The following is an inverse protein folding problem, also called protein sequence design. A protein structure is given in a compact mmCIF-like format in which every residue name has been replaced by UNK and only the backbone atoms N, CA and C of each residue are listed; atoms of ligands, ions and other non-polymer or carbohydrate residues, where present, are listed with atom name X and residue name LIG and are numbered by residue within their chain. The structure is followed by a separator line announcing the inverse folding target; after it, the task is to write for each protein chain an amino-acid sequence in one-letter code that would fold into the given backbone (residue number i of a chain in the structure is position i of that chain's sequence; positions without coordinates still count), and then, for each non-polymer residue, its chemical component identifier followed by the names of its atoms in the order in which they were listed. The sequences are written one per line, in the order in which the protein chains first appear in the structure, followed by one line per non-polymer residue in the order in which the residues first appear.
data_IF_390271003243
#
_entry.id   IF_390271003243
#
_cell.length_a   1.000
_cell.length_b   1.000
_cell.length_c   1.000
_cell.angle_alpha   90.00
_cell.angle_beta   90.00
_cell.angle_gamma   90.00
#
_symmetry.space_group_name_H-M   'P 1'
#
loop_
_entity.id
_entity.type
_entity.pdbx_description
1 polymer ?
#
# COMPACT_ATOMS: atom_id res chain seq x y z
N UNK A 1 -8.57 -11.29 -20.83
CA UNK A 1 -7.25 -10.80 -19.54
C UNK A 1 -6.00 -10.57 -19.94
N UNK A 2 -5.33 -11.85 -19.69
CA UNK A 2 -3.90 -12.11 -19.80
C UNK A 2 -3.30 -11.66 -20.90
N UNK A 3 -4.07 -11.87 -22.47
CA UNK A 3 -3.04 -11.62 -23.62
C UNK A 3 -3.12 -10.11 -23.53
N UNK A 4 -3.94 -9.01 -23.00
CA UNK A 4 -3.99 -7.52 -22.57
C UNK A 4 -2.99 -7.29 -22.05
N UNK A 5 -2.89 -7.99 -20.59
CA UNK A 5 -1.01 -7.42 -19.73
C UNK A 5 -0.25 -7.82 -20.53
N UNK A 6 0.06 -9.24 -21.12
CA UNK A 6 1.05 -9.30 -21.95
C UNK A 6 1.58 -8.46 -23.04
N UNK A 7 0.30 -7.65 -23.89
CA UNK A 7 0.48 -6.36 -24.94
C UNK A 7 1.05 -5.34 -24.31
N UNK A 8 0.06 -5.63 -23.64
CA UNK A 8 -0.09 -3.85 -23.12
C UNK A 8 -0.16 -3.83 -21.43
N UNK A 9 1.01 -3.84 -20.56
CA UNK A 9 1.02 -3.83 -19.38
C UNK A 9 0.69 -2.70 -18.62
N UNK A 10 1.13 -1.57 -19.01
CA UNK A 10 0.66 -0.20 -18.50
C UNK A 10 -0.43 0.36 -18.68
N UNK A 11 -1.15 0.02 -19.72
CA UNK A 11 -2.30 0.21 -19.77
C UNK A 11 -3.63 -0.73 -19.32
N UNK A 12 -2.81 -2.27 -19.37
CA UNK A 12 -3.41 -2.78 -18.20
C UNK A 12 -3.35 -2.56 -16.71
N UNK A 13 -2.58 -1.95 -16.04
CA UNK A 13 -2.20 -1.32 -14.45
C UNK A 13 -3.10 -0.62 -14.45
N UNK A 14 -3.20 0.46 -15.43
CA UNK A 14 -3.80 1.75 -15.47
C UNK A 14 -5.33 1.72 -14.93
N UNK A 15 -6.17 0.82 -15.54
CA UNK A 15 -7.14 0.20 -16.02
C UNK A 15 -7.88 -0.68 -14.31
N UNK A 16 -6.92 -2.01 -14.33
CA UNK A 16 -6.72 -1.95 -12.95
C UNK A 16 -6.83 -1.02 -11.69
N UNK A 17 -6.19 0.16 -11.38
CA UNK A 17 -6.20 0.65 -10.40
C UNK A 17 -7.77 1.78 -10.63
N UNK A 18 -8.36 2.14 -11.85
CA UNK A 18 -9.50 2.87 -12.44
C UNK A 18 -10.42 1.90 -11.66
N UNK A 19 -10.54 0.41 -11.95
CA UNK A 19 -11.56 -0.56 -11.38
C UNK A 19 -11.66 -0.21 -9.79
N UNK A 20 -10.47 -0.51 -9.60
CA UNK A 20 -9.99 -0.65 -7.74
C UNK A 20 -10.79 0.78 -7.33
N UNK A 21 -10.22 1.93 -7.91
CA UNK A 21 -10.90 3.27 -7.11
C UNK A 21 -12.12 3.39 -7.39
N UNK A 22 -12.86 3.14 -8.46
CA UNK A 22 -14.47 3.14 -8.79
C UNK A 22 -14.98 2.02 -7.92
N UNK A 23 -14.61 0.76 -7.47
CA UNK A 23 -15.31 -0.32 -6.60
C UNK A 23 -15.03 0.29 -5.44
N UNK A 24 -14.25 1.06 -4.64
CA UNK A 24 -13.97 1.52 -3.48
C UNK A 24 -15.26 2.62 -3.50
N UNK A 25 -14.85 3.58 -4.69
CA UNK A 25 -16.07 4.66 -3.87
C UNK A 25 -17.63 4.10 -4.33
N UNK A 26 -17.61 3.51 -5.03
CA UNK A 26 -19.40 2.55 -5.16
C UNK A 26 -19.33 1.93 -3.67
N UNK A 27 -18.49 1.07 -3.45
CA UNK A 27 -18.47 0.50 -1.69
C UNK A 27 -18.72 1.75 -0.38
N UNK A 28 -18.12 2.72 -1.08
CA UNK A 28 -18.62 3.62 0.31
C UNK A 28 -20.08 4.00 0.30
N UNK A 29 -20.17 4.59 -0.97
CA UNK A 29 -21.85 5.11 -1.10
C UNK A 29 -22.75 3.70 -0.79
N UNK A 30 -22.41 2.61 -0.82
CA UNK A 30 -23.36 1.57 -0.78
C UNK A 30 -23.22 1.27 1.01
N UNK A 31 -21.88 1.44 1.68
CA UNK A 31 -21.98 1.30 3.18
C UNK A 31 -22.53 2.30 3.78
N UNK A 32 -22.63 3.56 3.19
CA UNK A 32 -23.37 4.54 3.71
C UNK A 32 -24.86 4.71 3.76
N UNK A 33 -25.09 3.83 2.49
CA UNK A 33 -26.67 3.79 2.51
C UNK A 33 -27.29 2.44 3.51
N UNK A 34 -26.50 1.89 3.25
CA UNK A 34 -26.87 0.34 4.48
C UNK A 34 -26.79 0.61 6.21
N UNK A 35 -26.43 1.89 6.02
CA UNK A 35 -25.84 2.64 7.55
C UNK A 35 -25.00 1.95 8.22
N UNK A 36 -24.07 0.48 7.52
CA UNK A 36 -22.86 0.01 8.36
C UNK A 36 -21.76 0.23 7.90
N UNK A 37 -21.22 0.90 8.52
CA UNK A 37 -19.50 1.47 8.13
C UNK A 37 -18.51 0.44 7.50
N UNK A 38 -18.08 0.68 6.03
CA UNK A 38 -17.19 0.03 5.42
C UNK A 38 -17.43 -1.52 5.01
N UNK A 39 -18.77 -2.05 5.26
CA UNK A 39 -19.44 -3.28 4.62
C UNK A 39 -18.93 -3.90 3.00
N UNK A 40 -19.78 -2.90 2.13
CA UNK A 40 -19.67 -3.19 0.69
C UNK A 40 -18.11 -2.99 0.66
N UNK A 41 -17.39 -1.74 0.79
CA UNK A 41 -15.84 -1.87 0.70
C UNK A 41 -14.92 -3.02 0.82
N UNK A 42 -15.39 -3.72 2.10
CA UNK A 42 -14.42 -4.86 2.74
C UNK A 42 -14.42 -6.23 1.92
N UNK A 43 -16.30 -6.07 1.18
CA UNK A 43 -16.54 -7.44 0.28
C UNK A 43 -15.93 -7.13 -0.88
N UNK A 44 -16.31 -6.13 -1.26
CA UNK A 44 -15.66 -5.84 -2.70
C UNK A 44 -14.23 -5.87 -2.88
N UNK A 45 -13.56 -5.18 -1.77
CA UNK A 45 -12.05 -5.51 -1.98
C UNK A 45 -11.38 -6.72 -1.47
N UNK A 46 -12.43 -7.58 -0.75
CA UNK A 46 -12.06 -9.18 -0.48
C UNK A 46 -12.64 -10.27 -1.77
N UNK A 47 -13.44 -9.76 -3.07
CA UNK A 47 -13.96 -9.91 -3.87
C UNK A 47 -12.80 -9.61 -5.09
N UNK A 48 -12.38 -8.69 -4.72
CA UNK A 48 -10.93 -7.94 -6.09
C UNK A 48 -9.75 -9.01 -5.38
N UNK A 49 -9.48 -9.75 -4.53
CA UNK A 49 -8.58 -10.10 -3.49
C UNK A 49 -8.22 -10.69 -3.79
N UNK A 50 -9.92 -11.74 -3.84
CA UNK A 50 -9.36 -13.19 -4.24
C UNK A 50 -9.29 -13.90 -6.03
N UNK A 51 -10.23 -13.02 -6.77
CA UNK A 51 -9.89 -12.75 -8.19
C UNK A 51 -8.85 -12.52 -8.36
N UNK A 52 -7.81 -11.78 -7.96
CA UNK A 52 -6.41 -11.17 -8.33
C UNK A 52 -5.57 -12.34 -8.34
N UNK A 53 -5.83 -12.92 -6.72
CA UNK A 53 -4.83 -13.92 -6.08
C UNK A 53 -5.26 -15.56 -7.02
N UNK A 54 -6.39 -15.62 -7.63
CA UNK A 54 -7.06 -17.06 -8.53
C UNK A 54 -6.51 -16.51 -9.86
N UNK A 55 -6.61 -15.37 -10.30
CA UNK A 55 -5.25 -14.91 -11.89
C UNK A 55 -4.21 -15.49 -11.35
N UNK A 56 -3.35 -14.30 -10.43
CA UNK A 56 -1.86 -15.10 -10.34
C UNK A 56 -1.83 -15.92 -10.35
N UNK A 57 -2.49 -16.72 -9.93
CA UNK A 57 -2.23 -18.82 -9.48
C UNK A 57 -2.07 -19.25 -10.77
N UNK A 58 -3.39 -18.64 -11.67
CA UNK A 58 -3.49 -19.50 -13.15
C UNK A 58 -3.33 -19.28 -13.90
N UNK A 59 -2.19 -18.42 -13.60
CA UNK A 59 -1.26 -17.82 -14.99
C UNK A 59 0.44 -17.83 -14.41
N UNK A 60 0.54 -18.34 -13.01
CA UNK A 60 1.90 -18.68 -12.42
C UNK A 60 2.63 -17.44 -12.56
N UNK A 61 2.16 -16.61 -12.09
CA UNK A 61 2.80 -14.75 -11.81
C UNK A 61 3.18 -14.62 -10.52
N UNK A 62 2.84 -15.59 -10.02
CA UNK A 62 3.63 -15.25 -8.31
C UNK A 62 4.91 -14.83 -8.13
N UNK A 63 5.69 -15.04 -9.02
CA UNK A 63 7.20 -15.19 -9.21
C UNK A 63 7.59 -13.90 -9.39
N UNK A 64 6.87 -13.71 -10.73
CA UNK A 64 7.02 -11.98 -11.32
C UNK A 64 6.38 -11.08 -10.55
N UNK A 65 5.71 -11.27 -9.39
CA UNK A 65 5.19 -10.09 -8.95
C UNK A 65 6.16 -10.15 -7.44
N UNK A 66 6.89 -11.02 -7.77
CA UNK A 66 7.87 -11.18 -6.38
C UNK A 66 7.02 -11.76 -5.22
N UNK A 67 5.75 -12.19 -4.85
CA UNK A 67 4.87 -12.96 -4.06
C UNK A 67 5.61 -14.20 -3.41
N UNK A 68 6.37 -13.76 -1.99
CA UNK A 68 7.69 -14.89 -2.05
C UNK A 68 8.30 -14.06 -0.75
N UNK A 69 9.01 -15.65 0.47
CA UNK A 69 9.76 -14.59 1.28
C UNK A 69 11.00 -13.70 0.93
N UNK A 70 11.59 -12.45 1.60
CA UNK A 70 12.76 -12.07 1.33
C UNK A 70 13.51 -13.06 0.68
N UNK A 71 14.43 -12.69 0.03
CA UNK A 71 15.58 -13.04 -0.27
C UNK A 71 16.65 -13.09 0.38
N UNK A 72 16.66 -12.29 0.79
CA UNK A 72 17.57 -11.67 2.09
C UNK A 72 18.35 -12.87 3.34
N UNK A 73 19.17 -12.83 3.27
CA UNK A 73 19.64 -13.55 4.84
C UNK A 73 19.04 -12.94 5.96
N UNK A 74 18.96 -13.97 7.02
CA UNK A 74 17.93 -13.96 8.24
C UNK A 74 18.77 -12.39 8.84
N UNK A 75 19.98 -12.29 8.85
CA UNK A 75 20.88 -11.33 9.59
C UNK A 75 20.21 -10.00 8.95
N UNK A 76 19.85 -9.71 7.78
CA UNK A 76 19.17 -8.47 7.43
C UNK A 76 17.85 -7.98 7.69
N UNK A 77 16.80 -9.24 8.24
CA UNK A 77 16.00 -8.79 8.84
C UNK A 77 15.25 -7.57 9.86
N UNK A 78 16.56 -7.31 10.59
CA UNK A 78 16.95 -6.12 11.10
C UNK A 78 16.63 -4.51 10.62
N UNK A 79 17.01 -4.38 9.13
CA UNK A 79 16.29 -3.80 8.28
C UNK A 79 15.45 -3.45 8.22
N UNK A 80 13.95 -4.34 8.70
CA UNK A 80 12.51 -4.09 8.59
C UNK A 80 12.41 -3.66 10.08
N UNK A 81 13.08 -3.58 11.22
CA UNK A 81 12.58 -2.87 12.24
C UNK A 81 12.34 -1.47 12.15
N UNK A 82 12.92 -0.84 11.64
CA UNK A 82 11.97 0.56 11.58
C UNK A 82 10.71 0.66 10.87
N UNK A 83 10.16 -0.36 9.92
CA UNK A 83 9.10 -0.02 9.72
C UNK A 83 8.06 -0.48 10.94
N UNK A 84 8.45 -1.22 12.11
CA UNK A 84 7.52 -1.59 12.95
C UNK A 84 7.07 -0.16 13.67
N UNK A 85 8.32 0.86 13.71
CA UNK A 85 8.21 2.11 14.14
C UNK A 85 6.98 2.92 13.55
N UNK A 86 7.42 3.14 12.02
CA UNK A 86 6.75 3.87 10.98
C UNK A 86 5.14 3.30 11.00
N UNK A 87 4.62 1.90 11.20
CA UNK A 87 3.13 1.70 11.33
C UNK A 87 2.80 1.62 12.36
N UNK A 88 3.04 2.32 13.51
CA UNK A 88 2.96 2.71 15.15
C UNK A 88 2.56 4.08 14.93
N UNK A 89 3.24 4.48 13.80
CA UNK A 89 2.86 6.53 14.29
C UNK A 89 1.28 6.33 14.29
N UNK A 90 0.28 5.67 13.80
CA UNK A 90 -1.10 6.46 13.78
C UNK A 90 -1.54 6.18 15.51
N UNK A 91 -0.93 5.29 15.94
CA UNK A 91 -1.33 5.21 17.53
C UNK A 91 -0.68 6.12 18.51
N UNK A 92 0.54 7.39 18.21
CA UNK A 92 0.79 8.39 18.74
C UNK A 92 -0.11 9.92 18.90
N UNK A 93 -1.06 9.07 17.73
CA UNK A 93 -2.17 10.34 18.11
C UNK A 93 -2.96 10.22 19.17
N UNK A 94 -2.83 8.69 19.62
CA UNK A 94 -4.04 8.55 20.78
C UNK A 94 -4.52 7.13 20.53
N UNK A 95 -5.37 6.54 21.35
CA UNK A 95 -5.92 5.39 21.01
C UNK A 95 -7.79 5.70 20.89
N UNK A 96 -8.63 5.30 19.78
CA UNK A 96 -9.31 5.47 19.68
C UNK A 96 -10.23 4.17 19.94
N UNK A 97 -11.37 3.64 21.07
CA UNK A 97 -11.37 2.40 21.35
C UNK A 97 -13.44 1.88 20.69
N UNK A 98 -13.90 3.55 20.64
CA UNK A 98 -15.31 3.47 20.45
C UNK A 98 -15.90 3.02 19.17
N UNK A 99 -15.45 1.65 18.36
CA UNK A 99 -15.74 1.38 17.05
C UNK A 99 -17.02 0.21 17.47
N UNK A 100 -17.97 -0.40 16.91
CA UNK A 100 -19.21 -1.17 17.58
C UNK A 100 -17.78 -2.52 17.02
N UNK A 101 -18.15 -3.68 17.62
CA UNK A 101 -17.78 -4.90 17.00
C UNK A 101 -17.90 -5.13 15.65
N UNK A 102 -19.08 -5.17 14.88
CA UNK A 102 -19.21 -5.34 13.54
C UNK A 102 -18.77 -4.47 12.57
N UNK A 103 -18.24 -3.05 12.82
CA UNK A 103 -18.23 -1.76 12.38
C UNK A 103 -16.34 -2.14 12.28
N UNK A 104 -15.51 -2.46 13.45
CA UNK A 104 -14.34 -3.30 13.48
C UNK A 104 -13.95 -4.45 12.99
N UNK A 105 -14.85 -5.38 12.80
CA UNK A 105 -14.65 -6.75 11.71
C UNK A 105 -14.62 -5.65 10.38
N UNK A 106 -15.13 -5.23 9.41
CA UNK A 106 -15.23 -4.81 8.47
C UNK A 106 -14.48 -4.02 7.83
N UNK A 107 -13.70 -2.61 9.04
CA UNK A 107 -12.44 -2.15 8.91
C UNK A 107 -11.13 -2.98 8.94
N UNK A 108 -10.97 -4.17 9.42
CA UNK A 108 -9.87 -5.02 9.72
C UNK A 108 -9.78 -5.55 8.32
N UNK A 109 -10.94 -6.03 7.48
CA UNK A 109 -11.03 -7.05 6.64
C UNK A 109 -10.50 -5.71 5.11
N UNK A 110 -11.36 -4.78 5.59
CA UNK A 110 -10.77 -3.73 4.19
C UNK A 110 -9.56 -3.48 4.51
N UNK A 111 -8.72 -2.87 5.65
CA UNK A 111 -7.60 -2.79 5.66
C UNK A 111 -6.44 -3.78 5.31
N UNK A 112 -6.95 -4.99 5.38
CA UNK A 112 -6.05 -6.46 5.13
C UNK A 112 -5.90 -6.18 3.53
N UNK A 113 -7.15 -6.59 2.84
CA UNK A 113 -7.22 -6.22 1.47
C UNK A 113 -7.05 -4.78 1.09
N UNK A 114 -7.14 -3.78 1.78
CA UNK A 114 -6.58 -2.38 0.44
C UNK A 114 -5.07 -2.32 0.79
N UNK A 115 -4.50 -3.22 1.55
CA UNK A 115 -3.00 -3.09 1.90
C UNK A 115 -2.34 -4.39 1.19
N UNK A 116 -3.18 -5.61 0.61
CA UNK A 116 -2.51 -6.14 -0.25
C UNK A 116 -2.43 -5.81 -1.94
N UNK A 117 -4.22 -5.63 -1.40
CA UNK A 117 -4.58 -4.66 -3.41
C UNK A 117 -3.53 -3.69 -3.71
N UNK A 118 -3.33 -2.66 -3.03
CA UNK A 118 -2.91 -1.90 -3.35
C UNK A 118 -1.23 -1.67 -3.54
N UNK A 119 -0.70 -2.70 -2.86
CA UNK A 119 0.68 -3.24 -2.98
C UNK A 119 1.06 -3.90 -4.61
N UNK A 120 0.03 -4.63 -5.07
CA UNK A 120 -0.03 -5.61 -5.77
C UNK A 120 -0.18 -4.86 -7.01
N UNK A 121 -1.16 -3.62 -7.27
CA UNK A 121 -1.69 -2.61 -7.97
C UNK A 121 -0.06 -1.84 -8.44
N UNK A 122 0.30 -1.43 -7.62
CA UNK A 122 1.25 0.19 -7.77
C UNK A 122 2.71 -0.52 -7.75
N UNK A 123 3.17 -1.67 -6.98
CA UNK A 123 4.34 -2.28 -6.86
C UNK A 123 4.83 -3.32 -7.95
N UNK A 124 3.53 -4.35 -8.00
CA UNK A 124 3.51 -5.56 -8.81
C UNK A 124 3.12 -4.97 -10.37
N UNK A 125 1.62 -4.50 -10.66
CA UNK A 125 1.73 -3.87 -11.83
C UNK A 125 2.32 -2.97 -12.42
N UNK A 126 2.06 -1.76 -11.81
CA UNK A 126 2.35 -0.78 -12.50
C UNK A 126 3.98 -0.27 -12.82
N UNK A 127 4.20 -0.51 -11.20
CA UNK A 127 6.26 -0.47 -11.16
C UNK A 127 6.95 -1.56 -12.22
N UNK A 128 6.27 -2.92 -11.77
CA UNK A 128 6.77 -3.51 -12.95
C UNK A 128 6.72 -3.62 -14.57
N UNK A 129 5.43 -3.00 -14.68
CA UNK A 129 5.33 -2.79 -16.30
C UNK A 129 6.40 -1.33 -16.71
N UNK A 130 6.41 0.06 -15.98
CA UNK A 130 7.48 0.85 -16.04
C UNK A 130 8.77 0.13 -16.26
N UNK A 131 9.16 -0.51 -15.48
CA UNK A 131 10.42 -0.86 -14.84
C UNK A 131 11.76 -1.42 -15.53
N UNK A 132 11.20 -1.71 -16.88
CA UNK A 132 11.92 -2.27 -17.69
C UNK A 132 12.25 -1.34 -18.93
N UNK A 133 11.62 -0.44 -18.62
CA UNK A 133 12.34 0.96 -19.84
C UNK A 133 13.39 2.02 -18.78
N UNK A 134 12.83 1.90 -17.69
CA UNK A 134 13.23 2.87 -16.47
C UNK A 134 13.14 2.64 -15.26
N UNK A 135 14.06 2.40 -14.37
CA UNK A 135 13.68 2.12 -13.11
C UNK A 135 13.31 3.36 -12.09
N UNK A 136 13.76 3.98 -12.17
CA UNK A 136 13.93 5.59 -11.77
C UNK A 136 12.54 6.44 -11.87
N UNK A 137 12.26 6.34 -13.16
CA UNK A 137 10.89 7.15 -13.86
C UNK A 137 9.80 6.03 -13.38
N UNK A 138 9.93 4.31 -13.18
CA UNK A 138 9.07 4.09 -12.52
C UNK A 138 8.81 4.03 -11.44
N UNK A 139 9.77 4.41 -10.54
CA UNK A 139 9.54 4.67 -8.85
C UNK A 139 9.03 5.59 -8.54
N UNK A 140 9.25 6.79 -9.55
CA UNK A 140 8.59 8.32 -9.71
C UNK A 140 7.21 8.24 -9.68
N UNK A 141 7.23 7.40 -10.60
CA UNK A 141 5.38 7.53 -11.37
C UNK A 141 4.88 6.64 -10.13
N UNK A 142 4.87 5.48 -10.18
CA UNK A 142 4.13 3.94 -9.26
C UNK A 142 4.36 5.16 -7.75
N UNK A 143 5.21 5.68 -7.34
CA UNK A 143 4.73 6.92 -5.64
C UNK A 143 3.82 7.93 -5.92
N UNK A 144 4.09 8.76 -7.15
CA UNK A 144 3.17 9.73 -7.33
C UNK A 144 2.18 9.41 -7.42
N UNK A 145 1.11 8.20 -8.59
CA UNK A 145 0.18 8.02 -8.85
C UNK A 145 -0.04 6.81 -7.70
N UNK A 146 -0.18 6.64 -6.87
CA UNK A 146 -0.43 5.84 -5.24
C UNK A 146 -0.67 7.45 -4.36
N UNK A 147 0.17 8.14 -4.47
CA UNK A 147 0.02 9.58 -3.63
C UNK A 147 -1.46 9.90 -3.96
N UNK A 148 -1.28 10.39 -5.18
CA UNK A 148 -2.46 11.38 -6.07
C UNK A 148 -3.64 10.42 -6.25
N UNK A 149 -3.78 9.42 -5.93
CA UNK A 149 -4.83 8.18 -6.09
C UNK A 149 -5.99 8.55 -4.94
N UNK A 150 -5.13 9.29 -3.79
CA UNK A 150 -5.82 9.51 -2.03
C UNK A 150 -6.88 10.78 -2.51
N UNK A 151 -6.35 11.72 -3.37
CA UNK A 151 -7.11 12.67 -3.96
C UNK A 151 -9.11 12.48 -3.76
N UNK A 152 -8.95 11.20 -4.07
CA UNK A 152 -10.76 10.79 -4.60
C UNK A 152 -11.06 10.44 -2.93
N UNK A 153 -10.50 10.58 -2.08
CA UNK A 153 -11.35 10.71 -0.92
C UNK A 153 -11.95 12.17 -0.51
N UNK A 154 -11.19 13.13 -1.28
CA UNK A 154 -12.74 14.94 -1.27
C UNK A 154 -13.74 14.07 -1.66
N UNK A 155 -14.06 12.66 -2.75
CA UNK A 155 -15.05 13.20 -3.44
C UNK A 155 -16.11 11.60 -2.76
N UNK A 156 -15.32 10.68 -2.34
CA UNK A 156 -16.01 9.30 -2.16
C UNK A 156 -16.61 9.09 -0.79
N UNK A 157 -17.00 10.43 0.07
CA UNK A 157 -18.01 10.08 1.41
C UNK A 157 -17.07 9.93 2.62
N UNK A 158 -15.60 10.09 2.04
CA UNK A 158 -14.68 9.46 3.28
C UNK A 158 -15.16 10.66 4.76
N UNK A 159 -15.53 12.02 4.59
CA UNK A 159 -15.59 12.82 5.43
C UNK A 159 -14.45 13.97 5.46
N UNK A 160 -13.18 13.06 4.66
CA UNK A 160 -11.50 13.88 4.80
C UNK A 160 -12.10 15.63 4.25
N UNK A 161 -11.36 16.53 4.76
CA UNK A 161 -11.39 17.58 4.25
C UNK A 161 -9.74 17.99 3.65
N UNK A 162 -9.70 18.89 2.66
CA UNK A 162 -9.01 19.49 1.42
C UNK A 162 -7.14 18.77 2.24
N UNK A 163 -7.32 19.42 3.59
CA UNK A 163 -5.91 19.75 3.88
C UNK A 163 -5.63 18.46 4.15
N UNK A 164 -6.28 17.58 5.33
CA UNK A 164 -6.26 16.07 5.70
C UNK A 164 -5.80 15.67 4.48
N UNK A 165 -6.57 15.54 3.18
CA UNK A 165 -6.35 14.71 2.25
C UNK A 165 -4.74 15.12 1.42
N UNK A 166 -4.31 16.45 1.57
CA UNK A 166 -2.89 17.18 1.32
C UNK A 166 -1.87 16.24 1.76
N UNK A 167 -2.16 16.41 2.94
CA UNK A 167 -1.10 15.79 3.87
C UNK A 167 -1.86 14.34 3.67
N UNK A 168 -1.90 13.54 3.84
CA UNK A 168 -2.55 12.00 3.53
C UNK A 168 -1.69 11.57 1.84
N UNK A 169 -1.71 12.80 0.71
CA UNK A 169 -0.92 12.28 -0.11
C UNK A 169 0.49 12.55 -0.36
N UNK A 170 1.01 13.93 0.54
CA UNK A 170 2.55 13.38 0.72
C UNK A 170 3.10 12.67 1.59
N UNK A 171 2.41 12.05 2.31
CA UNK A 171 2.77 10.59 3.13
C UNK A 171 2.93 9.56 2.22
N UNK A 172 1.74 9.36 1.84
CA UNK A 172 1.50 8.07 1.06
C UNK A 172 2.30 8.65 -0.64
N UNK A 173 2.74 9.51 -1.18
CA UNK A 173 3.84 9.74 -1.87
C UNK A 173 5.86 8.99 -1.60
N UNK A 174 5.67 9.84 -0.29
CA UNK A 174 7.11 9.04 0.38
C UNK A 174 6.68 7.48 0.65
N UNK A 175 5.48 7.08 1.12
CA UNK A 175 5.24 6.08 1.90
C UNK A 175 5.36 5.24 0.29
N UNK A 176 5.25 5.14 -0.98
CA UNK A 176 5.16 5.06 -1.96
C UNK A 176 6.36 4.62 -2.70
N UNK A 177 7.48 5.69 -2.03
CA UNK A 177 8.92 5.27 -2.86
C UNK A 177 9.83 4.90 -1.54
N UNK A 178 9.01 4.82 -0.35
CA UNK A 178 9.99 3.72 0.73
C UNK A 178 9.50 2.23 0.33
N UNK A 179 8.34 2.01 -0.25
CA UNK A 179 7.65 0.37 -0.81
C UNK A 179 7.88 0.20 -2.05
N UNK A 180 8.54 1.10 -3.05
CA UNK A 180 9.56 0.72 -4.24
C UNK A 180 10.63 0.08 -3.55
N UNK A 181 11.13 0.95 -2.83
CA UNK A 181 12.74 0.75 -2.32
C UNK A 181 12.88 -0.88 -1.74
N UNK A 182 11.74 -0.65 -0.80
CA UNK A 182 11.73 -2.09 -0.12
C UNK A 182 12.02 -3.11 -1.16
N UNK A 183 10.58 -2.94 -1.83
CA UNK A 183 10.23 -3.89 -3.02
C UNK A 183 11.59 -4.49 -3.61
N UNK A 184 12.45 -3.66 -4.17
CA UNK A 184 13.63 -3.88 -5.33
C UNK A 184 14.65 -4.52 -4.55
N UNK A 185 15.22 -3.85 -2.87
CA UNK A 185 15.95 -4.55 -2.00
C UNK A 185 15.82 -5.91 -1.56
N UNK A 186 14.43 -6.05 -0.89
CA UNK A 186 14.31 -7.12 -0.20
C UNK A 186 13.53 -8.34 -1.27
N UNK A 187 14.10 -7.79 -2.74
CA UNK A 187 13.32 -9.30 -3.56
C UNK A 187 12.13 -9.32 -3.38
N UNK A 188 10.98 -9.18 -2.43
CA UNK A 188 9.73 -9.77 -1.91
C UNK A 188 8.96 -8.55 -2.17
N UNK A 189 7.75 -8.30 -2.05
CA UNK A 189 6.51 -7.67 -2.16
C UNK A 189 5.88 -8.22 -0.13
N UNK A 190 6.00 -8.92 0.35
CA UNK A 190 5.60 -9.03 1.94
C UNK A 190 6.08 -8.03 2.26
N UNK A 191 6.99 -7.79 2.27
CA UNK A 191 7.33 -6.70 3.88
C UNK A 191 6.73 -5.50 3.46
N UNK A 192 6.55 -4.91 2.32
CA UNK A 192 5.67 -3.86 1.88
C UNK A 192 3.63 -4.12 2.31
N UNK A 193 3.51 -5.10 1.45
CA UNK A 193 1.90 -5.51 1.96
C UNK A 193 1.66 -5.58 3.12
N UNK A 194 2.77 -6.66 4.24
CA UNK A 194 2.54 -6.52 5.72
C UNK A 194 2.74 -4.98 6.63
N UNK A 195 3.57 -4.36 6.09
CA UNK A 195 3.85 -3.12 6.96
C UNK A 195 3.02 -1.91 6.56
N UNK A 196 2.34 -2.28 5.19
CA UNK A 196 1.09 -1.01 4.73
C UNK A 196 -0.52 -1.81 5.26
N UNK A 197 -0.77 -3.50 5.65
CA UNK A 197 -1.29 -3.80 6.56
C UNK A 197 -1.54 -3.19 8.48
N UNK A 198 -0.62 -3.20 8.42
CA UNK A 198 -0.18 -2.57 9.69
C UNK A 198 -0.40 -1.05 10.10
N UNK A 199 0.04 -0.38 9.32
CA UNK A 199 -0.19 1.01 8.93
C UNK A 199 -1.64 1.39 9.24
N UNK A 200 -2.54 0.70 7.70
CA UNK A 200 -3.68 0.63 8.03
C UNK A 200 -4.69 0.28 9.29
N UNK A 201 -4.60 -0.94 9.22
CA UNK A 201 -5.09 -1.58 10.60
C UNK A 201 -4.95 -0.26 11.97
N UNK A 202 -3.55 0.09 12.12
CA UNK A 202 -3.22 0.68 13.27
C UNK A 202 -4.32 1.83 13.01
N UNK A 203 -4.01 2.57 12.14
CA UNK A 203 -4.60 3.68 12.03
C UNK A 203 -6.37 3.57 12.53
N UNK A 204 -6.99 2.43 12.26
CA UNK A 204 -8.58 2.22 12.37
C UNK A 204 -8.68 2.50 13.70
N UNK A 205 -7.65 2.21 14.86
CA UNK A 205 -7.61 2.59 16.16
C UNK A 205 -6.94 3.77 16.67
N UNK A 206 -6.29 4.74 15.95
CA UNK A 206 -6.13 6.09 16.01
C UNK A 206 -7.16 7.15 16.48
N UNK A 207 -6.98 8.09 17.44
CA UNK A 207 -7.41 9.29 17.54
C UNK A 207 -7.61 10.52 16.33
N UNK A 208 -8.39 10.25 15.76
CA UNK A 208 -8.35 11.51 14.33
C UNK A 208 -8.75 12.90 14.75
N UNK A 209 -9.18 12.72 16.11
CA UNK A 209 -9.50 14.24 16.65
C UNK A 209 -8.65 14.94 17.56
N UNK A 210 -7.06 14.22 17.69
CA UNK A 210 -6.44 14.74 17.86
C UNK A 210 -6.11 16.41 18.03
N UNK A 211 -5.08 17.15 18.43
CA UNK A 211 -5.19 18.38 19.05
C UNK A 211 -4.42 18.84 17.44
N UNK A 212 -4.26 20.16 16.65
CA UNK A 212 -3.71 20.41 15.82
C UNK A 212 -2.35 20.31 15.70
N UNK A 213 -1.70 20.51 17.26
CA UNK A 213 -0.51 20.45 17.28
C UNK A 213 -0.13 19.40 17.42
N UNK A 214 -0.49 18.30 18.38
CA UNK A 214 -0.44 16.45 18.56
C UNK A 214 0.01 16.28 17.10
N UNK A 215 -1.03 16.34 16.21
CA UNK A 215 -1.25 15.97 14.91
C UNK A 215 -0.35 16.17 13.82
N UNK A 216 -0.29 17.60 13.77
CA UNK A 216 0.88 18.20 13.24
C UNK A 216 2.89 17.82 13.52
N UNK A 217 2.89 17.35 14.62
CA UNK A 217 3.93 17.24 15.46
C UNK A 217 4.06 15.23 14.91
N UNK A 218 3.45 14.82 14.98
CA UNK A 218 3.70 13.15 14.64
C UNK A 218 3.42 13.15 13.37
N UNK A 219 2.60 13.94 12.43
CA UNK A 219 3.10 13.76 10.44
C UNK A 219 4.41 14.05 10.76
N UNK A 220 5.16 15.34 11.10
CA UNK A 220 6.17 15.74 10.93
C UNK A 220 7.51 14.48 11.10
N UNK A 221 7.03 14.07 12.51
CA UNK A 221 8.14 13.13 12.85
C UNK A 221 8.16 11.61 11.93
N UNK A 222 7.26 11.25 11.60
CA UNK A 222 6.81 10.13 10.31
C UNK A 222 7.32 10.55 9.00
N UNK A 223 7.20 11.96 8.82
CA UNK A 223 7.84 12.05 7.10
C UNK A 223 9.61 12.07 7.39
N UNK A 224 9.90 12.58 8.48
CA UNK A 224 11.36 12.58 9.10
C UNK A 224 11.98 11.23 9.10
N UNK A 225 11.36 10.62 9.91
CA UNK A 225 11.72 9.29 9.74
C UNK A 225 11.82 8.14 8.73
N UNK A 226 10.41 8.28 7.74
CA UNK A 226 10.34 7.68 6.75
C UNK A 226 11.68 8.06 5.52
N UNK A 227 11.79 9.64 5.65
CA UNK A 227 13.12 10.05 4.55
C UNK A 227 14.76 9.64 5.62
N UNK A 228 14.92 9.46 6.64
CA UNK A 228 15.82 9.00 7.38
C UNK A 228 16.19 7.25 6.83
N UNK A 229 14.69 6.07 7.07
CA UNK A 229 15.06 5.38 6.63
C UNK A 229 15.29 5.23 5.08
N UNK A 230 14.98 6.12 4.05
CA UNK A 230 15.40 5.74 2.73
C UNK A 230 16.66 5.89 2.45
N UNK A 231 17.60 6.92 3.28
CA UNK A 231 18.69 7.20 3.79
C UNK A 231 19.54 6.12 4.15
N UNK A 232 19.35 5.44 5.04
CA UNK A 232 19.57 4.25 5.56
C UNK A 232 19.45 3.05 4.48
N UNK A 233 18.62 2.90 3.79
CA UNK A 233 18.29 2.11 2.71
C UNK A 233 19.65 1.73 1.59
N UNK A 234 19.43 2.95 1.47
CA UNK A 234 20.07 3.55 -0.08
C UNK A 234 21.70 3.07 0.68
N UNK A 235 22.25 3.57 1.71
CA UNK A 235 23.53 3.31 2.32
C UNK A 235 23.75 1.89 2.68
N UNK A 236 22.63 1.22 3.42
CA UNK A 236 23.27 -0.11 3.92
C UNK A 236 22.53 -1.21 3.01
N UNK A 237 21.56 -1.27 2.32
CA UNK A 237 20.94 -2.38 1.87
C UNK A 237 21.09 -2.53 -0.09
N UNK A 238 22.35 -3.77 -0.40
CA UNK A 238 22.60 -4.28 -1.54
C UNK A 238 20.97 -4.16 -2.34
N UNK A 239 21.07 -3.58 -3.33
CA UNK A 239 19.98 -4.21 -4.61
C UNK A 239 19.97 -5.36 -4.78
N UNK A 240 19.23 -6.13 -4.23
CA UNK A 240 19.25 -7.57 -5.41
C UNK A 240 19.18 -7.07 -7.23
N UNK A 241 20.07 -7.72 -7.58
CA UNK A 241 19.67 -8.08 -9.14
C UNK A 241 18.77 -9.28 -9.30
N UNK A 242 17.78 -8.91 -10.26
CA UNK A 242 16.79 -9.63 -10.63
C UNK A 242 17.34 -11.21 -11.31
N UNK A 243 18.61 -11.01 -11.72
CA UNK A 243 19.62 -12.25 -12.35
C UNK A 243 19.97 -13.25 -11.28
N UNK A 244 19.99 -12.92 -9.94
CA UNK A 244 20.47 -13.42 -8.75
C UNK A 244 19.06 -15.29 -8.55
N UNK A 245 18.65 -14.94 -9.13
CA UNK A 245 17.72 -16.06 -9.13
C UNK A 245 17.54 -17.06 -10.12
N UNK A 246 18.27 -17.01 -11.05
CA UNK A 246 18.30 -17.88 -12.17
C UNK A 246 19.08 -18.76 -12.41
N UNK A 247 20.08 -19.03 -11.69
CA UNK A 247 21.52 -19.84 -11.50
C UNK A 247 21.17 -21.27 -10.51
N UNK A 248 19.96 -21.23 -9.75
CA UNK A 248 19.75 -22.70 -9.39
C UNK A 248 18.13 -23.42 -9.69
N UNK A 249 18.36 -23.41 -10.57
CA UNK A 249 17.61 -24.58 -10.85
C UNK A 249 18.12 -25.98 -11.85
#
# INVERSE_FOLDING_TARGET
MYNFYRKEPTNFSLILIGSYCLLQSLGNGISNFLGIPKSANAILALIQSIFLLWWLYKYGLFKTFRLKKPTQPAKHLVYYLPLILISSFNLWLGFRGNLSPTALIFHILLMLCVGFLEELLFRGFLFESLRKENPRTATVVSSLTFGIGHILNLFNGSGMDLRAVMVQIVFAVLLGYLFVTLYLRSGSMLPCILSHQAINILSTFADHEASGVRLMTVNLAEIFLILLYLVFLFKMAPVQNPEDGRESN
#
